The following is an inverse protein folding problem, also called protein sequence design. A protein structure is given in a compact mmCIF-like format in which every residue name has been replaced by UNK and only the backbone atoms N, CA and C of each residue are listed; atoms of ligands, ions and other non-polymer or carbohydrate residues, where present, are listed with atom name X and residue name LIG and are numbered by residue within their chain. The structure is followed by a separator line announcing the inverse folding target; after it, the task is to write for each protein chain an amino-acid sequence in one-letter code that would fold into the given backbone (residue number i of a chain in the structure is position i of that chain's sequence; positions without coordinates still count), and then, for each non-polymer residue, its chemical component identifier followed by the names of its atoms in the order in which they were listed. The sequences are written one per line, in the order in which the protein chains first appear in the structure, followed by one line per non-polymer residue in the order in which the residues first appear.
data_IF_522174225067
#
_entry.id   IF_522174225067
#
_cell.length_a   1.000
_cell.length_b   1.000
_cell.length_c   1.000
_cell.angle_alpha   90.00
_cell.angle_beta   90.00
_cell.angle_gamma   90.00
#
_symmetry.space_group_name_H-M   'P 1'
#
loop_
_entity.id
_entity.type
_entity.pdbx_description
1 polymer ?
#
# COMPACT_ATOMS: atom_id res chain seq x y z
N UNK A 1 -8.26 -15.74 -27.29
CA UNK A 1 -8.22 -16.73 -25.75
C UNK A 1 -7.61 -15.85 -25.14
N UNK A 2 -8.02 -15.29 -23.96
CA UNK A 2 -7.20 -15.01 -22.52
C UNK A 2 -6.14 -16.17 -22.35
N UNK A 3 -5.27 -16.08 -22.09
CA UNK A 3 -3.86 -17.26 -21.47
C UNK A 3 -3.54 -16.39 -20.01
N UNK A 4 -3.23 -16.84 -19.36
CA UNK A 4 -2.71 -16.12 -17.90
C UNK A 4 -1.14 -15.86 -18.37
N UNK A 5 -0.44 -14.58 -18.35
CA UNK A 5 0.62 -13.67 -18.58
C UNK A 5 2.15 -14.62 -18.29
N UNK A 6 1.50 -15.10 -16.69
CA UNK A 6 2.57 -15.69 -16.33
C UNK A 6 2.21 -17.54 -15.84
N UNK A 7 1.43 -18.52 -16.42
CA UNK A 7 1.76 -19.76 -16.14
C UNK A 7 1.50 -20.28 -18.06
N UNK A 8 0.73 -19.25 -18.73
CA UNK A 8 0.52 -19.78 -20.41
C UNK A 8 -0.72 -20.42 -20.17
N UNK A 9 -1.35 -20.72 -19.11
CA UNK A 9 -2.28 -21.59 -19.14
C UNK A 9 -4.10 -20.72 -19.92
N UNK A 10 -4.03 -21.62 -20.98
CA UNK A 10 -5.53 -20.93 -21.79
C UNK A 10 -6.91 -21.67 -21.30
N UNK A 11 -6.54 -22.38 -19.91
CA UNK A 11 -7.82 -22.57 -19.53
C UNK A 11 -8.34 -21.77 -18.19
N UNK A 12 -7.32 -20.91 -17.43
CA UNK A 12 -6.63 -20.71 -16.25
C UNK A 12 -8.04 -19.94 -16.05
N UNK A 13 -8.62 -19.61 -14.41
CA UNK A 13 -9.40 -18.54 -14.30
C UNK A 13 -8.51 -17.50 -13.89
N UNK A 14 -9.68 -16.12 -14.55
CA UNK A 14 -9.26 -15.21 -14.36
C UNK A 14 -9.95 -14.40 -13.36
N UNK A 15 -9.51 -13.54 -12.31
CA UNK A 15 -10.36 -13.37 -11.59
C UNK A 15 -11.52 -12.10 -11.70
N UNK A 16 -12.25 -11.77 -11.14
CA UNK A 16 -13.45 -10.75 -11.61
C UNK A 16 -12.46 -9.38 -10.91
N UNK A 17 -11.50 -9.05 -11.04
CA UNK A 17 -10.68 -7.57 -10.30
C UNK A 17 -10.19 -7.63 -8.49
N UNK A 18 -10.79 -8.72 -8.29
CA UNK A 18 -9.63 -8.77 -6.97
C UNK A 18 -9.96 -11.11 -6.52
N UNK A 19 -9.23 -11.26 -5.60
CA UNK A 19 -8.72 -12.32 -5.23
C UNK A 19 -9.12 -12.56 -3.48
N UNK A 20 -9.12 -13.45 -2.68
CA UNK A 20 -9.15 -13.77 -1.28
C UNK A 20 -7.70 -14.46 -0.93
N UNK A 21 -6.86 -14.35 -0.48
CA UNK A 21 -5.56 -15.11 0.10
C UNK A 21 -5.62 -14.95 1.03
N UNK A 22 -4.94 -16.59 1.27
CA UNK A 22 -5.45 -17.03 3.08
C UNK A 22 -3.49 -16.69 3.68
N UNK A 23 -3.33 -15.87 4.40
CA UNK A 23 -1.95 -15.36 5.06
C UNK A 23 -1.79 -16.11 6.33
N UNK A 24 -1.48 -17.63 6.41
CA UNK A 24 -1.81 -18.14 7.86
C UNK A 24 -0.88 -17.33 8.98
N UNK A 25 0.33 -16.83 8.30
CA UNK A 25 1.10 -15.95 9.80
C UNK A 25 0.03 -14.82 10.31
N UNK A 26 -0.98 -14.09 10.10
CA UNK A 26 -1.46 -13.33 10.49
C UNK A 26 -3.13 -14.02 10.44
N UNK A 27 -3.24 -15.21 10.26
CA UNK A 27 -5.31 -15.90 10.28
C UNK A 27 -6.46 -14.97 9.72
N UNK A 28 -5.74 -14.58 8.50
CA UNK A 28 -6.79 -13.50 7.74
C UNK A 28 -6.85 -13.76 6.30
N UNK A 29 -7.55 -13.55 5.81
CA UNK A 29 -7.72 -13.31 4.29
C UNK A 29 -8.10 -12.37 3.65
N UNK A 30 -7.38 -11.77 3.06
CA UNK A 30 -7.18 -10.13 2.50
C UNK A 30 -7.19 -10.48 1.06
N UNK A 31 -8.10 -9.19 0.68
CA UNK A 31 -8.57 -9.13 -0.71
C UNK A 31 -7.37 -8.52 -1.47
N UNK A 32 -7.15 -9.38 -2.72
CA UNK A 32 -6.08 -8.57 -2.85
C UNK A 32 -6.12 -8.15 -4.60
N UNK A 33 -5.96 -7.60 -5.22
CA UNK A 33 -6.14 -6.55 -7.04
C UNK A 33 -4.99 -7.88 -7.46
N UNK A 34 -5.42 -8.46 -8.80
CA UNK A 34 -4.92 -9.27 -9.56
C UNK A 34 -3.41 -8.72 -10.12
N UNK A 35 -2.20 -8.94 -10.27
CA UNK A 35 -1.57 -8.42 -10.90
C UNK A 35 -1.68 -8.94 -12.53
N UNK A 36 -1.34 -7.45 -13.59
CA UNK A 36 -1.80 -8.02 -14.39
C UNK A 36 -3.16 -8.95 -15.23
N UNK A 37 -3.13 -9.35 -16.59
CA UNK A 37 -3.62 -11.05 -16.96
C UNK A 37 -3.31 -11.89 -16.17
N UNK A 38 -2.81 -12.05 -15.11
CA UNK A 38 -2.81 -13.57 -14.59
C UNK A 38 -4.05 -13.78 -13.90
N UNK A 39 -3.95 -15.67 -14.06
CA UNK A 39 -4.92 -15.97 -13.13
C UNK A 39 -4.87 -16.15 -11.44
N UNK A 40 -5.73 -16.43 -11.05
CA UNK A 40 -5.87 -16.36 -9.47
C UNK A 40 -4.39 -17.03 -8.60
N UNK A 41 -4.72 -18.19 -8.61
CA UNK A 41 -3.30 -19.10 -8.57
C UNK A 41 -2.08 -18.59 -8.55
N UNK A 42 -1.45 -17.82 -9.62
CA UNK A 42 -0.36 -16.97 -10.46
C UNK A 42 -0.01 -15.59 -9.21
N UNK A 43 -1.42 -15.40 -9.33
CA UNK A 43 -1.59 -13.88 -8.15
C UNK A 43 -1.40 -14.34 -6.51
N UNK A 44 -1.94 -15.16 -6.05
CA UNK A 44 -2.30 -15.88 -4.58
C UNK A 44 -0.66 -16.43 -4.73
N UNK A 45 0.26 -17.01 -5.91
CA UNK A 45 1.61 -17.34 -5.54
C UNK A 45 2.83 -16.22 -5.57
N UNK A 46 2.67 -14.78 -6.18
CA UNK A 46 3.26 -13.98 -5.71
C UNK A 46 2.98 -12.67 -4.59
N UNK A 47 1.80 -12.85 -4.79
CA UNK A 47 1.66 -12.53 -3.44
C UNK A 47 2.30 -12.75 -2.05
N UNK A 48 1.99 -14.41 -1.49
CA UNK A 48 2.95 -15.29 -0.82
C UNK A 48 4.06 -15.35 -0.89
N UNK A 49 4.77 -15.12 -2.04
CA UNK A 49 6.73 -14.93 -2.60
C UNK A 49 6.53 -13.54 -2.01
N UNK A 50 6.28 -12.93 -2.43
CA UNK A 50 6.47 -11.11 -1.50
C UNK A 50 6.58 -11.33 -0.11
N UNK A 51 5.03 -11.41 0.43
CA UNK A 51 4.74 -11.61 1.68
C UNK A 51 6.04 -12.09 2.02
N UNK A 52 6.47 -13.47 2.12
CA UNK A 52 7.64 -14.15 2.89
C UNK A 52 8.70 -12.94 3.03
N UNK A 53 8.78 -12.12 2.69
CA UNK A 53 10.12 -10.92 2.45
C UNK A 53 9.72 -9.96 3.15
N UNK A 54 8.65 -9.87 3.74
CA UNK A 54 8.15 -8.16 4.40
C UNK A 54 8.68 -8.75 5.58
N UNK A 55 9.18 -7.21 6.13
CA UNK A 55 9.94 -7.22 7.76
C UNK A 55 8.29 -7.88 8.75
N UNK A 56 8.75 -8.92 9.49
CA UNK A 56 7.44 -8.92 10.80
C UNK A 56 6.82 -7.82 10.89
N UNK A 57 5.46 -7.65 11.17
CA UNK A 57 4.71 -6.73 11.98
C UNK A 57 4.06 -5.01 11.05
N UNK A 58 5.13 -5.90 9.80
CA UNK A 58 4.31 -4.88 8.74
C UNK A 58 2.94 -4.54 8.65
N UNK A 59 2.35 -6.14 8.29
CA UNK A 59 0.69 -6.13 8.45
C UNK A 59 0.65 -6.24 9.87
N UNK A 60 -0.79 -6.28 9.74
CA UNK A 60 -1.14 -6.12 11.03
C UNK A 60 -2.69 -6.74 11.27
N UNK A 61 -3.24 -7.50 11.87
CA UNK A 61 -4.43 -8.08 11.89
C UNK A 61 -5.24 -6.72 12.37
N UNK A 62 -6.72 -6.38 11.70
CA UNK A 62 -7.81 -5.83 12.51
C UNK A 62 -8.72 -6.21 12.39
N UNK A 63 -9.69 -7.06 13.32
CA UNK A 63 -10.84 -7.97 13.20
C UNK A 63 -10.46 -9.06 11.98
N UNK A 64 -10.96 -9.14 11.30
CA UNK A 64 -10.94 -9.87 10.19
C UNK A 64 -10.14 -9.63 9.12
N UNK A 65 -9.82 -8.19 9.04
CA UNK A 65 -8.94 -7.36 8.10
C UNK A 65 -7.52 -7.50 8.13
N UNK A 66 -7.10 -7.28 7.11
CA UNK A 66 -5.33 -6.63 7.02
C UNK A 66 -5.12 -5.71 6.90
N UNK A 67 -4.70 -4.32 8.37
CA UNK A 67 -4.08 -3.36 8.54
C UNK A 67 -2.23 -2.75 7.87
N UNK A 68 -1.83 -1.59 7.77
CA UNK A 68 -0.66 -1.17 7.80
C UNK A 68 -0.28 -1.31 9.14
N UNK A 69 0.77 -1.57 9.78
CA UNK A 69 1.73 -0.63 10.74
C UNK A 69 2.59 0.49 9.96
N UNK A 70 2.04 1.24 10.33
CA UNK A 70 2.64 2.56 9.52
C UNK A 70 3.54 2.90 10.09
N UNK A 71 3.74 2.94 11.69
CA UNK A 71 5.33 3.18 12.36
C UNK A 71 6.44 1.50 12.08
N UNK A 72 5.82 0.50 11.80
CA UNK A 72 6.83 -0.58 10.95
C UNK A 72 7.56 -0.30 9.80
N UNK A 73 6.23 0.59 8.81
CA UNK A 73 6.75 0.61 7.85
C UNK A 73 8.09 1.84 7.69
N UNK A 74 6.94 2.83 8.53
CA UNK A 74 8.24 4.46 8.61
C UNK A 74 9.40 3.39 8.65
N UNK A 75 9.83 3.14 9.82
CA UNK A 75 11.07 2.28 10.39
C UNK A 75 11.98 1.99 9.54
N UNK A 76 11.55 0.36 8.54
CA UNK A 76 11.55 -0.05 7.66
C UNK A 76 12.05 0.77 6.72
N UNK A 77 11.04 1.97 6.27
CA UNK A 77 11.48 2.38 5.14
C UNK A 77 13.11 3.46 5.20
N UNK A 78 13.02 3.77 6.46
CA UNK A 78 14.13 4.69 6.84
C UNK A 78 15.54 3.91 6.51
N UNK A 79 15.44 2.81 7.39
CA UNK A 79 16.24 1.45 6.98
C UNK A 79 16.52 0.84 5.32
N UNK A 80 15.42 0.66 5.02
CA UNK A 80 15.75 -0.29 3.43
C UNK A 80 15.97 1.03 2.46
N UNK A 81 15.93 2.26 2.28
CA UNK A 81 16.28 3.23 1.48
C UNK A 81 17.51 3.41 1.38
N UNK A 82 18.99 2.60 2.33
CA UNK A 82 19.93 2.72 2.57
C UNK A 82 20.79 1.83 2.50
N UNK A 83 20.25 0.46 2.88
CA UNK A 83 21.05 -0.95 2.46
C UNK A 83 20.43 -1.74 1.57
N UNK A 84 19.09 -1.52 1.30
CA UNK A 84 18.39 -2.64 0.12
C UNK A 84 17.50 -1.81 -0.55
N UNK A 85 17.29 -1.72 -1.80
CA UNK A 85 16.15 -1.02 -2.39
C UNK A 85 15.31 -2.17 -3.20
N UNK A 86 15.90 -3.42 -3.44
CA UNK A 86 14.56 -4.03 -3.55
C UNK A 86 13.64 -4.80 -2.38
N UNK A 87 14.32 -5.00 -1.49
CA UNK A 87 13.15 -5.28 -0.30
C UNK A 87 12.22 -4.30 -0.06
N UNK A 88 12.42 -2.38 -0.21
CA UNK A 88 11.49 -1.93 -0.06
C UNK A 88 10.40 -1.67 -1.05
N UNK A 89 11.25 -2.27 -2.91
CA UNK A 89 10.43 -2.58 -3.85
C UNK A 89 9.32 -3.55 -3.64
N UNK A 90 9.46 -4.69 -3.09
CA UNK A 90 8.77 -5.78 -2.65
C UNK A 90 7.65 -5.32 -1.15
N UNK A 91 8.16 -4.50 -0.78
CA UNK A 91 6.89 -3.95 0.48
C UNK A 91 5.88 -3.54 0.15
N UNK A 92 6.27 -2.04 -0.60
CA UNK A 92 5.71 -1.75 -1.66
C UNK A 92 4.49 -2.52 -2.64
N UNK A 93 5.26 -3.29 -3.36
CA UNK A 93 3.91 -4.08 -4.25
C UNK A 93 3.43 -5.08 -3.45
N UNK A 94 3.61 -5.65 -2.24
CA UNK A 94 2.30 -6.18 -1.66
C UNK A 94 1.45 -4.51 -1.10
N UNK A 95 1.90 -3.82 -0.66
CA UNK A 95 0.70 -2.96 -0.28
C UNK A 95 -0.11 -2.30 -1.67
N UNK A 96 0.95 -2.38 -2.86
CA UNK A 96 -0.04 -2.36 -4.27
C UNK A 96 -1.31 -3.17 -4.16
N UNK A 97 -0.61 -4.47 -4.22
CA UNK A 97 -1.67 -5.86 -4.19
C UNK A 97 -2.80 -5.54 -3.13
N UNK A 98 -2.71 -4.86 -2.47
CA UNK A 98 -3.57 -5.15 -1.30
C UNK A 98 -4.49 -3.87 -1.39
N UNK A 99 -4.24 -2.81 -2.54
CA UNK A 99 -4.86 -1.61 -2.64
C UNK A 99 -4.56 -1.07 -1.75
N UNK A 100 -3.76 -0.65 -0.56
CA UNK A 100 -3.03 0.38 0.26
C UNK A 100 -2.27 1.62 -0.70
N UNK A 101 -1.54 1.11 -1.97
CA UNK A 101 -1.76 1.71 -2.91
C UNK A 101 -2.35 1.27 -3.85
N UNK A 102 -1.93 3.25 -5.31
CA UNK A 102 -1.62 2.56 -6.61
C UNK A 102 -1.14 3.77 -7.06
N UNK A 103 -1.12 3.38 -8.58
CA UNK A 103 -0.41 3.97 -9.57
C UNK A 103 -1.13 5.42 -10.24
N UNK A 104 -2.61 4.98 -9.97
CA UNK A 104 -3.46 5.62 -10.54
C UNK A 104 -4.07 7.15 -9.66
N UNK A 105 -3.51 8.67 -10.80
CA UNK A 105 -3.80 9.71 -9.58
C UNK A 105 -5.05 10.09 -9.02
N UNK A 106 -5.97 10.02 -10.10
CA UNK A 106 -7.55 10.42 -10.06
C UNK A 106 -8.45 9.72 -8.96
N UNK A 107 -9.00 10.46 -7.94
CA UNK A 107 -9.42 9.76 -6.92
C UNK A 107 -8.88 9.63 -5.83
N UNK A 108 -7.41 9.15 -5.84
CA UNK A 108 -6.32 8.94 -4.88
C UNK A 108 -5.89 10.18 -3.92
N UNK A 109 -5.66 9.82 -3.07
CA UNK A 109 -5.07 11.27 -1.66
C UNK A 109 -3.04 10.80 -2.17
N UNK A 110 -2.88 12.50 -1.95
CA UNK A 110 -1.27 12.92 -2.47
C UNK A 110 -1.26 14.00 -1.44
N UNK A 111 0.30 13.50 -0.61
CA UNK A 111 1.53 14.47 0.30
C UNK A 111 1.84 14.81 -1.00
N UNK A 112 1.99 16.69 -0.18
CA UNK A 112 2.97 17.40 -1.31
C UNK A 112 3.61 18.38 -0.72
N UNK A 113 4.79 18.58 -0.45
CA UNK A 113 5.39 19.84 0.40
C UNK A 113 5.93 20.73 -1.22
N UNK A 114 5.05 21.71 -1.26
CA UNK A 114 5.01 23.13 -2.02
C UNK A 114 5.16 22.04 -3.67
N UNK A 115 5.96 21.64 -4.48
CA UNK A 115 5.65 21.52 -5.78
C UNK A 115 6.00 19.78 -5.80
N UNK A 116 6.98 19.06 -4.63
CA UNK A 116 7.23 17.91 -4.91
C UNK A 116 6.17 16.99 -3.98
N UNK A 117 6.10 15.67 -4.16
CA UNK A 117 5.51 14.45 -3.68
C UNK A 117 6.13 14.36 -2.84
N UNK A 118 5.42 13.92 -1.79
CA UNK A 118 6.37 12.99 -1.08
C UNK A 118 5.95 12.03 -0.62
N UNK A 119 4.44 11.15 -1.18
CA UNK A 119 4.49 10.10 -1.47
C UNK A 119 5.50 9.12 -1.57
N UNK A 120 5.34 7.36 -1.37
CA UNK A 120 6.01 6.41 -1.20
C UNK A 120 6.60 6.06 -2.59
N UNK A 121 7.61 6.29 -3.41
CA UNK A 121 8.15 5.60 -4.56
C UNK A 121 8.08 4.56 -4.79
N UNK A 122 7.67 3.94 -6.10
CA UNK A 122 8.27 2.07 -6.68
C UNK A 122 9.30 2.52 -7.55
N UNK A 123 10.04 1.81 -8.06
CA UNK A 123 10.61 1.92 -9.69
C UNK A 123 9.98 1.86 -10.44
N UNK A 124 8.38 1.79 -10.57
CA UNK A 124 8.07 2.40 -11.29
C UNK A 124 7.45 3.44 -11.17
N UNK A 125 7.40 4.50 -10.71
CA UNK A 125 7.20 5.79 -9.74
C UNK A 125 6.55 5.96 -9.00
N UNK A 126 5.67 7.06 -8.57
CA UNK A 126 4.90 7.38 -7.42
C UNK A 126 3.58 6.65 -6.96
N UNK A 127 3.50 6.46 -5.90
CA UNK A 127 2.13 5.45 -5.03
C UNK A 127 1.37 6.68 -4.20
N UNK A 128 0.18 6.56 -4.76
CA UNK A 128 -0.72 7.19 -4.23
C UNK A 128 -1.53 6.55 -3.22
N UNK A 129 -2.64 6.75 -2.00
CA UNK A 129 -2.75 6.18 -1.32
C UNK A 129 -4.30 6.12 -1.66
N UNK A 130 -4.81 4.84 -1.47
CA UNK A 130 -6.59 4.56 -2.38
C UNK A 130 -7.12 5.21 -0.78
N UNK A 131 -6.69 5.58 0.53
CA UNK A 131 -7.51 5.81 1.71
C UNK A 131 -7.10 6.52 2.39
N UNK A 132 -7.97 7.55 2.77
CA UNK A 132 -7.42 8.84 3.42
C UNK A 132 -6.97 8.80 4.84
N UNK A 133 -6.95 7.59 5.43
CA UNK A 133 -6.85 7.61 6.23
C UNK A 133 -5.16 6.45 6.73
N UNK A 134 -4.89 6.11 5.15
CA UNK A 134 -3.44 5.83 5.06
C UNK A 134 -2.80 7.06 5.03
N UNK A 135 -3.25 7.90 4.09
CA UNK A 135 -2.77 9.33 3.93
C UNK A 135 -2.13 9.79 5.21
N UNK A 136 -3.22 9.92 5.79
CA UNK A 136 -2.97 10.55 7.63
C UNK A 136 -2.33 10.05 7.93
N UNK A 137 -2.07 8.38 8.24
CA UNK A 137 -1.07 7.88 9.29
C UNK A 137 0.28 8.15 8.76
N UNK A 138 0.68 8.38 7.22
CA UNK A 138 2.09 8.33 6.53
C UNK A 138 2.40 10.13 6.74
N UNK A 139 1.48 10.97 6.91
CA UNK A 139 1.70 12.30 7.21
C UNK A 139 2.02 12.89 8.35
N UNK A 140 1.72 11.76 9.84
CA UNK A 140 2.47 12.29 11.11
C UNK A 140 3.17 11.67 10.86
N UNK A 141 4.57 11.01 9.99
CA UNK A 141 5.86 10.74 9.59
C UNK A 141 6.52 12.12 9.59
N UNK A 142 6.32 12.38 8.28
CA UNK A 142 6.77 13.28 7.81
C UNK A 142 6.77 14.58 9.05
N UNK A 143 5.83 14.92 9.62
CA UNK A 143 6.09 15.62 10.56
C UNK A 143 6.88 15.58 11.84
N UNK A 144 7.64 14.37 12.21
CA UNK A 144 8.61 13.94 13.40
C UNK A 144 10.34 14.23 12.61
N UNK A 145 10.48 15.54 13.07
CA UNK A 145 11.88 16.07 12.93
C UNK A 145 12.00 16.90 11.80
N UNK A 146 11.08 17.27 10.66
CA UNK A 146 11.70 18.31 9.50
C UNK A 146 10.62 19.31 9.52
N UNK A 147 11.00 20.51 9.45
CA UNK A 147 9.86 22.19 8.82
C UNK A 147 9.35 21.60 7.49
N UNK A 148 8.85 20.81 6.70
CA UNK A 148 8.48 20.53 5.76
C UNK A 148 7.03 21.72 5.83
N UNK A 149 6.99 22.22 5.13
CA UNK A 149 5.14 22.57 4.65
C UNK A 149 4.52 21.24 3.67
N UNK A 150 3.70 20.80 4.18
CA UNK A 150 3.18 19.81 3.61
C UNK A 150 1.09 20.35 3.48
N UNK A 151 0.80 19.43 2.44
CA UNK A 151 -0.54 19.33 2.22
C UNK A 151 -1.19 18.19 2.04
N UNK A 152 -2.15 17.62 2.19
CA UNK A 152 -2.87 16.86 1.34
C UNK A 152 -4.03 16.78 1.01
N UNK A 153 -4.34 16.38 -0.21
CA UNK A 153 -5.37 16.43 -1.15
C UNK A 153 -5.87 15.08 -1.79
N UNK A 154 -6.86 15.09 -2.08
CA UNK A 154 -7.89 14.37 -2.91
C UNK A 154 -7.33 14.85 -4.43
N UNK A 155 -7.24 14.72 -5.63
CA UNK A 155 -7.69 14.95 -6.81
C UNK A 155 -9.20 15.62 -6.96
N UNK A 156 -9.47 17.02 -6.06
CA UNK A 156 -9.95 17.56 -6.23
C UNK A 156 -10.59 18.51 -4.73
N UNK A 157 -9.90 17.95 -3.22
CA UNK A 157 -10.95 18.54 -2.46
C UNK A 157 -9.23 18.84 -1.60
N UNK A 158 -8.84 19.75 -1.19
CA UNK A 158 -7.64 19.90 0.23
C UNK A 158 -8.43 19.94 1.47
N UNK A 159 -7.39 18.48 2.48
CA UNK A 159 -7.96 18.68 3.50
C UNK A 159 -7.04 20.25 4.53
N UNK A 160 -7.72 20.09 5.41
CA UNK A 160 -7.30 21.18 6.18
C UNK A 160 -6.40 20.64 7.71
N UNK A 161 -5.42 21.41 7.93
CA UNK A 161 -4.83 20.80 9.15
C UNK A 161 -5.51 20.37 10.35
N UNK A 162 -6.95 20.99 10.93
CA UNK A 162 -7.79 20.56 11.87
C UNK A 162 -8.34 19.79 11.49
N UNK A 163 -8.91 19.17 10.25
CA UNK A 163 -9.31 18.01 9.66
C UNK A 163 -8.63 16.76 9.99
N UNK A 164 -7.41 16.74 9.93
CA UNK A 164 -6.31 15.76 9.90
C UNK A 164 -6.68 15.21 11.52
N UNK A 165 -6.19 16.90 12.30
CA UNK A 165 -6.12 16.26 14.05
C UNK A 165 -7.28 15.52 14.51
N UNK A 166 -8.53 16.29 14.31
CA UNK A 166 -10.07 15.78 14.77
C UNK A 166 -10.17 14.24 14.22
N UNK A 167 -9.46 13.94 13.12
CA UNK A 167 -9.84 12.42 12.12
C UNK A 167 -9.25 11.64 12.92
N UNK A 168 -8.12 11.76 13.60
CA UNK A 168 -7.10 11.18 14.34
C UNK A 168 -7.29 10.83 15.89
N UNK A 169 -8.33 11.61 16.71
CA UNK A 169 -8.64 11.59 17.83
C UNK A 169 -10.10 10.04 17.65
N UNK A 170 -10.54 10.13 16.44
CA UNK A 170 -11.54 9.23 16.07
C UNK A 170 -11.16 7.85 16.07
N UNK A 171 -10.03 7.53 15.36
CA UNK A 171 -9.02 6.27 14.90
C UNK A 171 -8.21 5.65 16.17
N UNK A 172 -7.53 6.37 17.11
CA UNK A 172 -7.21 6.06 18.61
C UNK A 172 -8.21 6.03 19.74
N UNK A 173 -9.76 6.08 19.70
CA UNK A 173 -10.73 6.42 20.53
C UNK A 173 -11.56 4.67 20.17
#
# INVERSE_FOLDING_TARGET
MAYCDMCGDQKAVFPPERIRVFIPSLGVSPTVSPLSHSCAACTEKVFLERFSIIPSGLLVRVGESVSVSWETYVRFRRSAYRDDGDIYNRANAVLLMLGVFTHERNGNWEIQSGHASLNPESVIGTLYFTSRVYAIAFAREALFGAEYWWFIFQYGDLITREEIFATQKLVLA
#
